data_IF_514253626864
#
_entry.id   IF_514253626864
#
_cell.length_a   1.000
_cell.length_b   1.000
_cell.length_c   1.000
_cell.angle_alpha   90.00
_cell.angle_beta   90.00
_cell.angle_gamma   90.00
#
_symmetry.space_group_name_H-M   'P 1'
#
loop_
_entity.id
_entity.type
_entity.pdbx_description
1 polymer ?
#
# COMPACT_ATOMS: atom_id res chain seq x y z
N UNK A 1 9.79 20.15 -0.60
CA UNK A 1 8.88 19.29 -0.43
C UNK A 1 7.38 19.80 -0.55
N UNK A 2 6.53 19.58 -0.78
CA UNK A 2 5.00 20.03 -0.89
C UNK A 2 4.50 19.25 0.24
N UNK A 3 3.72 19.88 1.36
CA UNK A 3 3.23 19.06 2.41
C UNK A 3 1.80 18.30 1.93
N UNK A 4 2.12 17.08 1.40
CA UNK A 4 0.89 16.23 1.08
C UNK A 4 0.43 15.91 2.15
N UNK A 5 0.69 15.25 3.50
CA UNK A 5 0.17 15.28 4.47
C UNK A 5 0.00 15.39 6.02
N UNK A 6 -0.31 16.81 5.19
CA UNK A 6 -0.20 18.07 6.26
C UNK A 6 -1.43 17.71 7.38
N UNK A 7 -1.49 17.70 8.50
CA UNK A 7 -2.49 17.42 9.50
C UNK A 7 -3.17 16.24 10.01
N UNK A 8 -1.90 15.34 8.83
CA UNK A 8 -2.26 13.61 8.87
C UNK A 8 -1.18 13.29 10.39
N UNK A 9 -1.75 11.78 11.21
CA UNK A 9 -1.30 11.55 12.11
C UNK A 9 -1.09 10.32 11.87
N UNK A 10 0.23 9.59 11.22
CA UNK A 10 0.36 8.08 11.35
C UNK A 10 1.07 7.02 12.21
N UNK A 11 0.82 5.87 12.09
CA UNK A 11 0.95 4.86 12.93
C UNK A 11 1.89 3.88 11.85
N UNK A 12 3.54 3.54 11.64
CA UNK A 12 4.46 2.95 11.37
C UNK A 12 4.89 1.68 11.60
N UNK A 13 4.82 0.86 11.77
CA UNK A 13 5.48 -0.60 11.93
C UNK A 13 6.88 -0.84 11.49
N UNK A 14 7.35 -1.39 11.52
CA UNK A 14 9.36 -1.66 11.43
C UNK A 14 9.80 -0.13 10.78
N UNK A 15 9.39 0.70 12.27
CA UNK A 15 9.96 1.97 11.08
C UNK A 15 11.19 2.40 11.57
N UNK A 16 12.36 1.16 11.74
CA UNK A 16 13.61 1.41 12.34
C UNK A 16 14.33 0.98 11.20
N UNK A 17 14.06 0.48 10.23
CA UNK A 17 14.33 -0.22 8.96
C UNK A 17 13.92 -0.60 7.45
N UNK A 18 15.07 -0.23 6.55
CA UNK A 18 14.48 -0.90 5.11
C UNK A 18 13.05 -0.05 4.57
N UNK A 19 12.07 -0.71 3.74
CA UNK A 19 10.73 -0.18 3.70
C UNK A 19 10.09 0.96 5.20
N UNK A 20 9.86 0.70 6.05
CA UNK A 20 9.60 1.30 7.30
C UNK A 20 9.72 2.14 7.42
N UNK A 21 11.01 2.18 7.51
CA UNK A 21 12.18 3.94 8.05
C UNK A 21 11.48 4.78 6.57
N UNK A 22 12.14 4.31 5.40
CA UNK A 22 11.80 5.35 4.17
C UNK A 22 10.24 5.50 4.57
N UNK A 23 9.54 5.07 4.56
CA UNK A 23 7.83 5.78 4.81
C UNK A 23 7.75 6.70 6.11
N UNK A 24 8.17 6.20 7.13
CA UNK A 24 8.16 6.63 7.91
C UNK A 24 8.82 8.46 7.70
N UNK A 25 10.31 8.33 7.50
CA UNK A 25 10.68 9.73 7.23
C UNK A 25 9.90 10.31 5.59
N UNK A 26 9.52 9.61 4.80
CA UNK A 26 8.72 10.25 4.18
C UNK A 26 7.43 10.70 4.42
N UNK A 27 6.88 10.04 5.23
CA UNK A 27 5.98 11.24 5.66
C UNK A 27 5.87 12.19 6.84
N UNK A 28 6.56 11.66 7.53
CA UNK A 28 7.40 13.06 8.03
C UNK A 28 7.82 14.36 7.42
N UNK A 29 8.92 14.38 6.20
CA UNK A 29 8.77 15.20 5.14
C UNK A 29 8.00 15.36 4.37
N UNK A 30 6.76 14.95 4.44
CA UNK A 30 5.49 15.69 3.73
C UNK A 30 4.46 16.03 4.35
N UNK A 31 4.85 16.46 5.89
CA UNK A 31 3.88 17.25 7.13
C UNK A 31 2.84 16.14 7.34
N UNK A 32 3.28 14.55 8.07
CA UNK A 32 2.82 14.05 8.67
C UNK A 32 3.27 14.10 10.29
N UNK A 33 2.88 14.26 11.40
CA UNK A 33 2.73 14.15 11.94
C UNK A 33 2.95 12.30 12.20
N UNK A 34 4.22 11.26 12.65
CA UNK A 34 4.27 9.70 12.97
C UNK A 34 4.28 9.21 14.33
N UNK A 35 3.81 8.27 14.84
CA UNK A 35 3.89 7.44 15.49
C UNK A 35 5.05 6.08 15.05
N UNK A 36 6.32 6.24 15.48
CA UNK A 36 7.25 5.17 14.76
C UNK A 36 6.96 3.86 15.62
N UNK A 37 7.24 2.53 15.25
CA UNK A 37 7.24 1.21 15.93
C UNK A 37 7.71 0.31 15.68
N UNK A 38 8.99 -0.08 16.19
CA UNK A 38 9.80 -1.13 15.81
C UNK A 38 10.17 -1.83 17.25
N UNK A 39 11.21 -3.23 16.81
CA UNK A 39 11.62 -3.02 18.34
C UNK A 39 13.16 -2.77 18.86
N UNK A 40 13.59 -1.64 18.04
CA UNK A 40 14.54 -1.37 18.38
C UNK A 40 14.75 -0.12 17.54
N UNK A 41 16.12 1.14 17.69
CA UNK A 41 16.22 2.28 17.55
C UNK A 41 16.43 2.10 16.30
N UNK A 42 16.97 2.83 15.26
CA UNK A 42 17.86 2.68 14.02
C UNK A 42 19.12 2.57 14.75
N UNK A 43 19.56 1.49 13.43
CA UNK A 43 20.93 0.89 13.92
C UNK A 43 22.18 1.95 13.83
N UNK A 44 21.97 2.28 12.91
CA UNK A 44 23.07 3.36 12.35
C UNK A 44 23.19 4.89 12.80
N UNK A 45 22.26 4.73 14.22
CA UNK A 45 22.57 6.12 15.30
C UNK A 45 21.45 7.24 14.69
N UNK A 46 20.82 6.91 13.67
CA UNK A 46 20.59 8.12 13.20
C UNK A 46 19.31 8.71 13.97
N UNK A 47 18.45 9.75 14.58
CA UNK A 47 17.27 10.12 14.88
C UNK A 47 16.56 10.37 13.93
N UNK A 48 14.95 9.93 13.99
CA UNK A 48 14.00 10.17 13.31
C UNK A 48 13.67 11.70 12.87
N UNK A 49 13.25 12.32 11.74
CA UNK A 49 13.16 13.76 11.63
C UNK A 49 11.81 14.23 12.42
N UNK A 50 12.21 15.38 12.69
CA UNK A 50 10.70 16.21 13.38
C UNK A 50 9.71 16.00 13.20
N UNK A 51 8.98 15.53 14.57
CA UNK A 51 7.43 15.06 13.88
C UNK A 51 7.35 13.39 13.90
N UNK A 52 8.42 13.25 14.36
CA UNK A 52 8.55 11.15 14.58
C UNK A 52 8.45 11.27 16.09
N UNK A 53 7.51 10.53 16.33
CA UNK A 53 7.54 10.01 18.53
C UNK A 53 7.80 8.56 17.86
N UNK A 54 9.00 7.96 18.27
CA UNK A 54 9.29 6.56 18.39
C UNK A 54 9.19 5.85 19.89
N UNK A 55 8.83 4.45 19.47
CA UNK A 55 8.84 3.65 20.88
C UNK A 55 8.85 2.47 20.67
N UNK A 56 9.60 1.47 21.53
CA UNK A 56 10.46 0.08 20.93
C UNK A 56 9.18 -0.32 21.97
N UNK A 57 8.29 -1.61 20.33
CA UNK A 57 7.71 -2.67 21.04
C UNK A 57 7.46 -3.82 19.73
N UNK A 58 7.41 -4.95 20.44
CA UNK A 58 6.66 -5.91 19.49
C UNK A 58 5.41 -5.56 19.05
N UNK A 59 4.95 -5.93 17.86
CA UNK A 59 3.62 -5.49 16.96
C UNK A 59 2.73 -6.58 17.41
N UNK A 60 3.57 -7.94 18.42
CA UNK A 60 2.49 -8.61 18.59
C UNK A 60 2.12 -8.83 20.13
N UNK A 61 2.41 -7.86 20.58
CA UNK A 61 2.62 -7.31 22.13
C UNK A 61 3.23 -8.70 23.09
N UNK A 62 4.63 -9.16 22.48
CA UNK A 62 5.10 -10.27 23.36
C UNK A 62 5.86 -9.38 23.68
N UNK A 63 6.09 -9.11 25.28
CA UNK A 63 7.79 -8.89 25.87
C UNK A 63 9.53 -8.93 25.17
N UNK A 64 9.33 -8.16 25.01
CA UNK A 64 11.44 -8.73 24.27
C UNK A 64 11.85 -8.45 25.77
N UNK A 65 12.28 -9.41 26.71
CA UNK A 65 13.52 -10.04 26.94
C UNK A 65 14.60 -9.20 26.25
N UNK A 66 15.36 -8.82 26.65
CA UNK A 66 16.66 -8.73 26.26
C UNK A 66 17.50 -9.84 26.76
N UNK A 67 17.49 -10.42 26.10
CA UNK A 67 18.39 -11.86 26.51
C UNK A 67 20.47 -11.21 25.80
N UNK A 68 20.86 -11.46 26.91
CA UNK A 68 22.72 -11.00 26.36
C UNK A 68 23.47 -12.19 25.70
N UNK A 69 22.99 -12.93 25.58
CA UNK A 69 23.60 -13.99 24.64
C UNK A 69 22.94 -14.68 23.43
N UNK A 70 23.85 -14.75 22.04
CA UNK A 70 23.39 -15.42 20.83
C UNK A 70 22.78 -16.42 21.03
N UNK A 71 21.54 -16.96 21.37
CA UNK A 71 20.83 -17.77 20.98
C UNK A 71 19.22 -17.19 20.90
N UNK A 72 18.08 -17.95 19.57
CA UNK A 72 17.02 -17.21 19.60
C UNK A 72 16.31 -16.99 20.47
N UNK A 73 15.11 -16.15 20.51
CA UNK A 73 14.11 -15.81 21.17
C UNK A 73 12.73 -16.78 21.36
N UNK A 74 12.67 -17.88 22.07
CA UNK A 74 11.54 -18.20 22.16
C UNK A 74 10.20 -17.81 22.69
N UNK A 75 9.50 -17.56 22.13
CA UNK A 75 8.06 -17.18 22.66
C UNK A 75 6.78 -17.65 22.39
N UNK A 76 6.16 -17.26 23.69
CA UNK A 76 4.61 -17.93 23.79
C UNK A 76 4.05 -17.38 23.54
N UNK A 77 2.57 -18.11 22.72
CA UNK A 77 1.76 -17.79 21.98
C UNK A 77 0.64 -16.80 22.88
N UNK A 78 -0.29 -15.86 21.94
CA UNK A 78 -0.89 -15.36 22.63
C UNK A 78 -2.74 -15.60 22.38
N UNK A 79 -2.60 -15.93 23.19
CA UNK A 79 -4.63 -16.05 23.33
C UNK A 79 -5.41 -14.80 24.40
N UNK A 80 -6.05 -14.41 23.18
CA UNK A 80 -7.64 -13.51 23.76
C UNK A 80 -7.25 -12.32 24.43
N UNK A 81 -6.57 -11.19 23.56
CA UNK A 81 -7.09 -10.19 23.58
C UNK A 81 -8.13 -8.89 22.73
N UNK A 82 -9.27 -8.92 23.13
CA UNK A 82 -10.34 -8.14 22.07
C UNK A 82 -9.63 -6.71 22.51
N UNK A 83 -10.18 -5.64 22.18
CA UNK A 83 -9.21 -4.51 21.46
C UNK A 83 -9.55 -3.68 22.52
N UNK A 84 -9.85 -3.80 23.98
CA UNK A 84 -9.70 -2.94 25.51
C UNK A 84 -8.46 -3.66 26.22
N UNK A 85 -7.64 -4.25 26.31
CA UNK A 85 -5.82 -4.95 26.71
C UNK A 85 -4.91 -3.52 26.56
N UNK A 86 -4.30 -3.66 27.28
CA UNK A 86 -3.62 -2.58 26.80
C UNK A 86 -2.43 -2.99 26.52
N UNK A 87 -2.25 -3.03 25.04
CA UNK A 87 -1.98 -3.42 23.89
C UNK A 87 -0.55 -2.61 23.02
N UNK A 88 0.07 -2.82 22.11
CA UNK A 88 0.95 -2.08 21.30
C UNK A 88 -0.10 -0.72 20.50
N UNK A 89 -1.07 -1.67 20.05
CA UNK A 89 -1.78 -0.45 19.20
C UNK A 89 -2.89 0.58 20.00
N UNK A 90 -3.32 -0.27 21.27
CA UNK A 90 -3.87 1.08 22.08
C UNK A 90 -2.85 2.11 22.70
N UNK A 91 -1.50 1.64 23.10
CA UNK A 91 -0.47 2.28 22.96
C UNK A 91 -0.15 3.43 21.99
N UNK A 92 -0.05 2.77 20.65
CA UNK A 92 0.09 3.75 19.42
C UNK A 92 -0.69 4.49 19.60
N UNK A 93 -2.25 4.70 19.46
CA UNK A 93 -3.26 5.83 19.97
C UNK A 93 -3.12 6.17 20.97
N UNK A 94 -2.61 5.98 21.70
CA UNK A 94 -2.65 6.95 22.97
C UNK A 94 -0.91 8.42 22.81
N UNK A 95 -0.20 7.12 22.28
CA UNK A 95 1.07 8.33 21.87
C UNK A 95 0.52 9.22 20.79
N UNK A 96 0.38 8.94 19.58
CA UNK A 96 -0.26 9.91 18.87
C UNK A 96 -1.41 11.38 19.23
N UNK A 97 -2.12 10.22 20.01
CA UNK A 97 -3.66 11.91 20.81
C UNK A 97 -2.27 12.76 21.37
N UNK A 98 -1.44 11.97 23.14
CA UNK A 98 -0.51 12.61 23.70
C UNK A 98 0.13 13.74 23.09
N UNK A 99 1.09 13.15 21.94
CA UNK A 99 2.43 13.87 20.86
C UNK A 99 1.83 14.48 20.12
N UNK A 100 1.15 14.61 19.92
CA UNK A 100 0.29 15.27 18.61
C UNK A 100 -1.39 16.16 18.47
N UNK A 101 -1.77 15.89 19.84
CA UNK A 101 -2.96 15.89 20.18
C UNK A 101 -4.78 15.73 19.24
N UNK A 102 -4.44 14.63 18.67
CA UNK A 102 -5.86 14.08 17.83
C UNK A 102 -4.92 12.41 17.60
N UNK A 103 -6.52 11.62 17.12
CA UNK A 103 -6.31 10.22 16.88
C UNK A 103 -5.16 10.15 15.52
N UNK A 104 -4.70 8.62 15.65
CA UNK A 104 -4.29 8.77 14.44
C UNK A 104 -5.29 8.78 13.81
N UNK A 105 -5.27 8.70 12.18
CA UNK A 105 -6.12 8.71 10.95
C UNK A 105 -5.40 7.91 10.04
N UNK A 106 -3.82 7.30 9.74
CA UNK A 106 -3.02 6.55 8.72
C UNK A 106 -2.43 5.45 9.45
N UNK A 107 -2.75 4.15 9.27
CA UNK A 107 -1.85 3.08 9.65
C UNK A 107 -1.07 2.43 8.47
N UNK A 108 -0.07 2.43 8.62
CA UNK A 108 1.18 1.49 7.68
C UNK A 108 1.81 0.52 7.98
N UNK A 109 1.15 -0.46 8.42
CA UNK A 109 1.31 -2.01 8.33
C UNK A 109 2.47 -2.47 7.42
N UNK A 110 4.46 -2.06 7.85
CA UNK A 110 5.09 -2.33 6.99
C UNK A 110 5.98 -3.67 8.35
N UNK A 111 5.94 -3.81 9.23
CA UNK A 111 6.44 -4.89 9.92
C UNK A 111 6.56 -6.02 9.39
N UNK A 112 7.30 -7.57 9.24
CA UNK A 112 7.56 -8.51 8.86
C UNK A 112 8.86 -9.35 8.82
N UNK A 113 8.57 -10.51 8.86
CA UNK A 113 9.80 -11.89 8.62
C UNK A 113 9.24 -12.43 7.84
N UNK A 114 10.21 -13.14 7.24
CA UNK A 114 10.25 -14.18 6.13
C UNK A 114 10.65 -15.19 7.03
N UNK A 115 10.10 -16.20 6.64
CA UNK A 115 10.51 -17.73 7.16
C UNK A 115 10.92 -18.75 5.44
N UNK A 116 11.69 -19.29 5.97
CA UNK A 116 12.51 -20.59 4.67
C UNK A 116 11.92 -21.77 4.93
N UNK A 117 11.67 -23.02 4.50
CA UNK A 117 11.71 -24.24 4.79
C UNK A 117 10.97 -24.82 3.53
N UNK A 118 11.51 -25.91 2.70
CA UNK A 118 10.53 -26.87 2.04
C UNK A 118 9.17 -26.80 2.70
N UNK A 119 8.05 -27.64 1.81
CA UNK A 119 6.45 -27.65 2.48
C UNK A 119 6.67 -28.41 3.24
N UNK A 120 7.41 -29.72 3.51
CA UNK A 120 7.14 -30.75 4.35
C UNK A 120 8.56 -30.52 5.05
N UNK A 121 9.30 -29.31 5.71
CA UNK A 121 9.80 -28.97 6.42
C UNK A 121 9.37 -27.77 7.30
N UNK A 122 8.48 -27.44 6.60
CA UNK A 122 7.72 -26.51 7.69
C UNK A 122 7.64 -27.03 9.41
N UNK A 123 7.88 -26.18 9.91
CA UNK A 123 6.96 -25.76 11.74
C UNK A 123 6.21 -25.29 11.93
N UNK A 124 5.29 -25.70 13.16
CA UNK A 124 4.40 -25.29 13.83
C UNK A 124 4.89 -23.41 14.39
N UNK A 125 6.05 -23.46 14.99
CA UNK A 125 6.28 -22.50 15.60
C UNK A 125 7.23 -21.07 14.18
N UNK A 126 7.49 -21.84 13.06
CA UNK A 126 7.93 -20.89 11.93
C UNK A 126 6.55 -20.04 11.20
N UNK A 127 5.91 -21.14 11.44
CA UNK A 127 4.57 -20.63 10.55
C UNK A 127 3.59 -19.74 11.21
N UNK A 128 3.48 -19.95 12.69
CA UNK A 128 2.67 -18.95 13.79
C UNK A 128 3.52 -18.43 13.75
N UNK A 129 4.60 -18.18 13.96
CA UNK A 129 5.62 -16.64 13.85
C UNK A 129 5.12 -15.64 12.75
N UNK A 130 5.38 -16.45 11.63
CA UNK A 130 5.47 -15.76 10.53
C UNK A 130 3.98 -15.00 10.37
N UNK A 131 2.96 -16.14 10.73
CA UNK A 131 1.31 -15.56 10.85
C UNK A 131 1.46 -14.09 11.97
N UNK A 132 1.85 -14.64 12.86
CA UNK A 132 1.70 -13.35 14.38
C UNK A 132 2.09 -12.45 13.81
N UNK A 133 2.95 -12.07 13.22
CA UNK A 133 3.90 -11.14 12.93
C UNK A 133 3.08 -10.49 11.66
N UNK A 134 2.74 -11.43 10.53
CA UNK A 134 2.61 -10.62 9.20
C UNK A 134 1.15 -10.35 8.83
N UNK A 135 0.38 -11.31 9.62
CA UNK A 135 -1.05 -11.33 9.42
C UNK A 135 -1.25 -10.31 10.57
N UNK A 136 -1.33 -11.63 11.79
CA UNK A 136 -2.65 -11.51 13.12
C UNK A 136 -2.20 -9.83 13.09
N UNK A 137 -1.08 -9.70 13.65
CA UNK A 137 -0.32 -8.06 14.39
C UNK A 137 -1.23 -7.08 13.47
N UNK A 138 -1.04 -7.26 12.04
CA UNK A 138 -1.83 -5.71 11.17
C UNK A 138 -2.97 -5.74 11.31
N UNK A 139 -3.86 -7.00 11.48
CA UNK A 139 -5.09 -6.82 11.66
C UNK A 139 -5.58 -6.73 13.01
N UNK A 140 -4.93 -6.79 14.16
CA UNK A 140 -4.98 -6.19 15.45
C UNK A 140 -4.98 -4.79 15.14
N UNK A 141 -3.84 -4.42 14.54
CA UNK A 141 -3.55 -2.99 14.32
C UNK A 141 -4.79 -2.19 13.65
N UNK A 142 -5.58 -2.86 12.49
CA UNK A 142 -6.18 -2.63 11.77
C UNK A 142 -7.56 -2.16 13.21
N UNK A 143 -8.22 -3.05 13.35
CA UNK A 143 -9.37 -3.54 14.60
C UNK A 143 -9.68 -2.23 15.49
N UNK A 144 -7.99 -1.70 15.73
CA UNK A 144 -8.28 -0.92 17.41
C UNK A 144 -8.41 0.34 16.56
N UNK A 145 -7.37 1.12 14.97
CA UNK A 145 -7.71 2.21 14.56
C UNK A 145 -9.07 2.19 14.00
N UNK A 146 -9.65 1.36 13.21
CA UNK A 146 -10.88 1.51 12.98
C UNK A 146 -11.87 1.51 14.01
N UNK A 147 -11.58 0.75 14.93
CA UNK A 147 -12.86 0.60 16.20
C UNK A 147 -12.53 2.60 16.56
N UNK A 148 -11.80 3.17 17.27
CA UNK A 148 -11.53 4.42 17.42
C UNK A 148 -12.17 5.61 16.34
N UNK A 149 -12.05 5.40 15.25
CA UNK A 149 -12.40 5.98 13.73
C UNK A 149 -13.45 6.27 13.73
N UNK A 150 -14.22 4.88 13.88
CA UNK A 150 -15.89 4.94 14.23
C UNK A 150 -16.26 5.64 14.95
N UNK A 151 -16.03 5.46 16.83
CA UNK A 151 -16.14 6.06 17.36
C UNK A 151 -16.92 7.64 17.61
N UNK A 152 -14.94 8.01 16.43
CA UNK A 152 -15.03 9.37 16.57
C UNK A 152 -15.92 10.02 15.01
N UNK A 153 -16.29 8.84 14.75
CA UNK A 153 -17.20 9.47 13.22
C UNK A 153 -16.37 9.73 12.23
N UNK A 154 -14.73 9.34 11.83
CA UNK A 154 -13.80 10.23 10.66
C UNK A 154 -13.90 8.86 10.34
N UNK A 155 -12.78 9.60 8.78
CA UNK A 155 -12.71 8.71 8.10
C UNK A 155 -11.19 8.36 8.38
N UNK A 156 -10.28 7.42 7.35
CA UNK A 156 -9.16 7.20 7.79
C UNK A 156 -8.27 6.23 6.97
N UNK A 157 -7.05 6.09 6.53
CA UNK A 157 -6.12 5.08 5.80
C UNK A 157 -4.98 4.52 6.32
N UNK A 158 -5.52 3.19 5.52
CA UNK A 158 -5.13 1.83 6.21
C UNK A 158 -4.00 1.44 4.60
N UNK A 159 -2.76 1.31 4.84
CA UNK A 159 -1.80 0.59 3.65
C UNK A 159 -1.03 -0.34 4.70
N UNK A 160 -1.77 -1.90 4.01
CA UNK A 160 -0.91 -2.58 4.17
C UNK A 160 0.50 -2.99 3.24
N UNK A 161 1.75 -3.63 3.94
CA UNK A 161 2.96 -4.18 2.65
C UNK A 161 2.11 -6.07 2.92
N UNK A 162 2.44 -5.85 1.51
CA UNK A 162 2.20 -7.29 1.56
C UNK A 162 3.27 -7.88 0.47
N UNK A 163 3.54 -8.82 -0.40
CA UNK A 163 4.61 -9.03 -1.34
C UNK A 163 4.04 -9.73 -2.43
N UNK A 164 4.71 -9.66 -3.85
CA UNK A 164 4.61 -10.17 -4.50
C UNK A 164 4.31 -11.90 -4.11
N UNK A 165 5.22 -12.35 -3.38
CA UNK A 165 4.92 -13.95 -2.94
C UNK A 165 3.33 -14.29 -2.23
N UNK A 166 2.43 -13.12 -2.41
CA UNK A 166 1.35 -13.34 -2.01
C UNK A 166 0.89 -14.20 -3.23
N UNK A 167 1.11 -13.48 -4.17
CA UNK A 167 0.53 -13.85 -5.77
C UNK A 167 0.73 -14.44 -6.83
N UNK A 168 2.24 -15.33 -6.32
CA UNK A 168 3.19 -15.89 -7.00
C UNK A 168 3.63 -16.91 -6.14
N UNK A 169 3.54 -18.17 -6.51
CA UNK A 169 4.00 -19.33 -5.54
C UNK A 169 5.81 -19.27 -5.97
N UNK A 170 5.84 -19.03 -4.72
CA UNK A 170 7.87 -18.95 -4.50
C UNK A 170 7.95 -20.27 -3.53
N UNK A 171 9.14 -21.13 -4.40
CA UNK A 171 9.25 -22.27 -3.67
C UNK A 171 10.21 -21.98 -2.16
N UNK A 172 10.17 -22.46 -1.17
CA UNK A 172 10.61 -22.36 0.29
C UNK A 172 9.83 -21.02 1.04
N UNK A 173 8.66 -20.72 0.30
CA UNK A 173 8.33 -19.40 0.76
C UNK A 173 7.05 -19.51 1.35
N UNK A 174 6.64 -20.76 1.92
CA UNK A 174 4.64 -21.19 2.46
C UNK A 174 4.32 -20.32 3.32
N UNK A 175 5.24 -19.93 4.62
CA UNK A 175 4.60 -19.66 5.83
C UNK A 175 4.52 -17.86 5.21
N UNK A 176 5.59 -17.14 4.71
CA UNK A 176 5.89 -15.99 4.57
C UNK A 176 4.58 -15.35 3.15
N UNK A 177 4.34 -16.17 2.54
CA UNK A 177 4.06 -16.50 0.91
C UNK A 177 2.26 -16.33 1.40
N UNK A 178 1.69 -17.14 1.65
CA UNK A 178 0.39 -17.25 2.61
C UNK A 178 -0.01 -16.08 3.16
N UNK A 179 0.64 -15.89 4.47
CA UNK A 179 0.63 -14.76 5.15
C UNK A 179 0.56 -13.63 4.27
N UNK A 180 1.04 -13.04 3.22
CA UNK A 180 1.18 -12.10 2.43
C UNK A 180 -0.55 -12.42 1.75
N UNK A 181 -0.75 -13.72 0.97
CA UNK A 181 -1.59 -13.86 0.42
C UNK A 181 -2.98 -13.26 1.63
N UNK A 182 -2.90 -14.03 2.72
CA UNK A 182 -3.96 -13.37 3.41
C UNK A 182 -4.02 -11.60 4.17
N UNK A 183 -2.89 -11.36 3.97
CA UNK A 183 -3.47 -10.06 4.67
C UNK A 183 -3.71 -8.77 3.16
N UNK A 184 -3.08 -8.87 1.79
CA UNK A 184 -3.64 -8.94 0.33
C UNK A 184 -5.31 -9.31 0.75
N UNK A 185 -5.80 -9.83 0.98
CA UNK A 185 -7.01 -10.90 1.04
C UNK A 185 -7.57 -9.75 2.01
N UNK A 186 -7.34 -9.81 3.08
CA UNK A 186 -7.98 -8.98 4.32
C UNK A 186 -8.20 -7.32 4.01
N UNK A 187 -7.04 -7.36 3.26
CA UNK A 187 -6.81 -5.47 2.57
C UNK A 187 -8.58 -5.24 1.79
N UNK A 188 -8.88 -6.33 1.51
CA UNK A 188 -10.29 -6.15 0.21
C UNK A 188 -11.35 -6.38 1.26
N UNK A 189 -11.66 -7.56 1.98
CA UNK A 189 -12.83 -7.48 2.65
C UNK A 189 -12.76 -6.00 4.05
N UNK A 190 -12.08 -5.34 4.02
CA UNK A 190 -12.01 -4.28 5.00
C UNK A 190 -12.23 -3.26 4.29
N UNK A 191 -11.71 -3.03 2.93
CA UNK A 191 -12.18 -1.64 2.21
C UNK A 191 -13.59 -1.68 2.18
N UNK A 192 -13.93 -3.19 1.57
CA UNK A 192 -15.18 -3.25 1.18
C UNK A 192 -16.35 -3.06 2.92
N UNK A 193 -15.77 -3.32 3.54
CA UNK A 193 -17.04 -3.60 4.40
C UNK A 193 -16.61 -1.93 5.38
N UNK A 194 -15.81 -1.17 5.43
CA UNK A 194 -15.33 0.02 5.63
C UNK A 194 -15.24 1.59 4.84
N UNK A 195 -15.47 1.03 3.51
CA UNK A 195 -15.24 2.26 2.52
C UNK A 195 -16.26 3.04 2.44
N UNK A 196 -17.48 2.32 2.98
CA UNK A 196 -18.53 4.26 3.35
C UNK A 196 -18.39 4.61 4.60
N UNK A 197 -17.73 4.25 5.12
CA UNK A 197 -17.37 5.28 6.38
C UNK A 197 -16.25 5.68 6.38
N UNK A 198 -15.55 5.65 5.15
CA UNK A 198 -14.74 6.86 4.84
C UNK A 198 -13.49 6.35 4.72
N UNK A 199 -13.30 5.12 5.52
CA UNK A 199 -11.76 4.66 5.69
C UNK A 199 -11.56 3.99 4.39
N UNK A 200 -10.51 3.78 3.95
CA UNK A 200 -9.93 3.76 2.93
C UNK A 200 -8.67 2.34 3.12
N UNK A 201 -8.68 1.27 2.71
CA UNK A 201 -7.71 -0.04 2.83
C UNK A 201 -6.83 -0.62 1.41
N UNK A 202 -5.53 -0.10 1.55
CA UNK A 202 -4.91 -0.67 0.42
C UNK A 202 -3.66 -1.77 0.64
N UNK A 203 -3.51 -2.08 -0.20
CA UNK A 203 -1.67 -2.90 0.08
C UNK A 203 -0.92 -2.99 -1.12
N UNK A 204 0.12 -2.75 -0.68
CA UNK A 204 1.39 -2.54 -1.56
C UNK A 204 1.85 -3.40 -1.83
N UNK A 205 2.14 -4.44 -2.71
CA UNK A 205 3.10 -5.85 -3.08
C UNK A 205 4.60 -5.69 -3.43
N UNK A 206 5.55 -4.93 -2.47
CA UNK A 206 6.79 -5.32 -2.97
C UNK A 206 7.07 -6.35 -3.64
N UNK A 207 8.26 -6.44 -4.43
CA UNK A 207 9.04 -7.43 -5.08
C UNK A 207 10.15 -7.20 -4.88
N UNK A 208 11.55 -7.22 -5.22
CA UNK A 208 12.67 -6.99 -5.03
C UNK A 208 12.99 -5.73 -4.78
N UNK A 209 12.74 -5.33 -3.56
CA UNK A 209 13.36 -4.25 -2.69
C UNK A 209 14.87 -4.36 -2.25
N UNK A 210 15.55 -3.01 -2.41
CA UNK A 210 17.18 -3.26 -1.80
C UNK A 210 16.93 -2.81 -0.23
N UNK A 211 17.12 -3.67 -0.19
CA UNK A 211 17.34 -3.65 2.16
C UNK A 211 18.60 -4.42 2.24
N UNK A 212 18.99 -4.46 3.80
CA UNK A 212 19.93 -5.01 4.08
C UNK A 212 19.52 -6.47 4.26
N UNK A 213 18.67 -7.09 4.13
CA UNK A 213 18.37 -8.11 4.11
C UNK A 213 18.01 -8.59 2.35
N UNK A 214 18.26 -8.11 1.87
CA UNK A 214 18.28 -8.51 0.08
C UNK A 214 19.26 -8.41 -0.83
N UNK A 215 20.19 -7.59 -0.40
CA UNK A 215 21.61 -6.74 -1.30
C UNK A 215 21.99 -7.86 -1.42
N UNK A 216 22.26 -9.03 -1.23
CA UNK A 216 22.94 -10.59 -2.03
C UNK A 216 22.57 -11.03 -3.17
N UNK A 217 21.33 -10.74 -3.99
CA UNK A 217 20.78 -11.55 -4.53
C UNK A 217 21.00 -11.11 -6.17
N UNK A 218 21.89 -10.09 -6.71
CA UNK A 218 22.14 -9.85 -7.86
C UNK A 218 21.46 -10.76 -9.33
N UNK A 219 22.20 -11.94 -9.12
CA UNK A 219 21.59 -12.51 -10.21
C UNK A 219 20.38 -12.89 -10.83
N UNK A 220 19.05 -12.18 -10.00
CA UNK A 220 17.70 -12.31 -10.75
C UNK A 220 17.28 -10.95 -10.84
N UNK A 221 17.96 -10.44 -11.17
CA UNK A 221 17.86 -8.90 -11.60
C UNK A 221 17.25 -8.94 -13.26
N UNK A 222 17.27 -9.88 -13.59
CA UNK A 222 17.04 -10.15 -15.46
C UNK A 222 15.42 -10.48 -15.32
N UNK A 223 14.91 -10.87 -14.21
CA UNK A 223 13.61 -11.19 -13.95
C UNK A 223 12.57 -9.62 -13.57
N UNK A 224 13.64 -8.60 -13.47
CA UNK A 224 12.77 -7.70 -13.20
C UNK A 224 12.76 -6.67 -14.78
N UNK A 225 11.24 -6.18 -15.20
CA UNK A 225 11.25 -5.41 -16.53
C UNK A 225 12.54 -3.90 -16.56
N UNK A 226 12.80 -4.08 -15.35
CA UNK A 226 13.63 -2.15 -15.44
C UNK A 226 15.04 -2.78 -14.94
N UNK A 227 15.57 -4.03 -15.11
CA UNK A 227 16.97 -4.94 -14.81
C UNK A 227 17.14 -4.35 -13.52
N UNK A 228 16.72 -3.96 -12.36
CA UNK A 228 17.89 -3.18 -11.26
C UNK A 228 16.90 -3.38 -10.42
N UNK A 229 17.13 -3.34 -8.84
CA UNK A 229 16.71 -3.07 -7.96
C UNK A 229 15.41 -2.56 -7.71
N UNK A 230 14.64 -2.23 -6.86
CA UNK A 230 13.62 -1.12 -6.34
C UNK A 230 14.43 -0.94 -5.04
N UNK A 231 14.16 0.86 -5.02
CA UNK A 231 14.75 0.90 -3.59
C UNK A 231 13.45 1.38 -2.42
N UNK A 232 13.73 1.08 -1.18
CA UNK A 232 12.98 1.71 -0.21
C UNK A 232 11.88 2.74 -0.32
N UNK A 233 12.53 4.06 -0.86
CA UNK A 233 11.79 5.15 -1.18
C UNK A 233 10.45 4.92 -2.45
N UNK A 234 11.31 3.89 -3.14
CA UNK A 234 9.72 3.77 -4.53
C UNK A 234 8.85 3.16 -3.51
N UNK A 235 8.65 2.06 -2.56
CA UNK A 235 7.70 1.93 -1.43
C UNK A 235 7.18 3.24 -0.81
N UNK A 236 7.91 3.91 -0.43
CA UNK A 236 7.23 5.12 0.16
C UNK A 236 6.82 6.02 -0.12
N UNK A 237 7.39 6.31 -1.73
CA UNK A 237 6.26 7.05 -2.89
C UNK A 237 4.79 6.46 -2.76
N UNK A 238 4.59 5.16 -3.46
CA UNK A 238 3.61 4.37 -3.22
C UNK A 238 3.05 4.55 -1.69
N UNK A 239 3.23 4.66 -0.92
CA UNK A 239 2.74 4.34 0.35
C UNK A 239 2.32 6.20 0.50
N UNK A 240 3.24 7.28 0.02
CA UNK A 240 2.91 8.43 0.38
C UNK A 240 1.40 8.92 -0.73
N UNK A 241 1.32 8.03 -1.52
CA UNK A 241 0.39 8.25 -3.14
C UNK A 241 -1.27 7.90 -2.17
N UNK A 242 -0.88 6.43 -1.85
CA UNK A 242 -2.14 6.23 -1.23
C UNK A 242 -2.57 7.04 -0.05
N UNK A 243 -1.60 7.25 1.09
CA UNK A 243 -2.10 8.59 2.20
C UNK A 243 -2.53 9.39 1.72
N UNK A 244 -2.11 10.37 0.81
CA UNK A 244 -2.24 11.86 0.76
C UNK A 244 -4.23 12.18 -0.08
N UNK A 245 -3.84 12.96 0.49
CA UNK A 245 -5.41 13.87 -0.09
C UNK A 245 -5.14 14.00 -1.37
N UNK A 246 -5.93 14.03 -2.44
CA UNK A 246 -5.65 13.55 -3.70
C UNK A 246 -5.64 15.72 -4.07
N UNK A 247 -6.46 16.37 -3.42
CA UNK A 247 -6.74 18.00 -3.54
C UNK A 247 -5.23 18.49 -3.78
N UNK A 248 -4.05 18.25 -2.96
CA UNK A 248 -2.70 18.47 -2.99
C UNK A 248 -2.27 18.06 -4.42
N UNK A 249 -2.15 16.88 -4.42
CA UNK A 249 -1.39 16.69 -5.92
C UNK A 249 -1.32 17.42 -6.97
N UNK A 250 -2.76 18.22 -7.02
CA UNK A 250 -3.06 18.95 -8.68
C UNK A 250 -2.69 20.57 -7.77
N UNK A 251 -2.67 20.61 -7.09
CA UNK A 251 -1.43 21.96 -7.05
C UNK A 251 -0.32 22.65 -7.18
N UNK A 252 0.24 21.48 -8.14
CA UNK A 252 1.69 21.06 -8.59
C UNK A 252 1.43 21.26 -10.21
N UNK A 253 0.80 21.99 -10.62
CA UNK A 253 1.36 22.02 -12.07
C UNK A 253 2.31 22.96 -12.37
N UNK A 254 3.49 22.26 -13.02
CA UNK A 254 4.64 22.93 -13.77
C UNK A 254 4.24 23.18 -15.17
N UNK A 255 4.71 24.43 -15.63
CA UNK A 255 4.63 24.28 -17.02
C UNK A 255 5.39 23.55 -18.02
N UNK A 256 4.38 22.33 -18.50
CA UNK A 256 5.38 21.21 -19.56
C UNK A 256 5.06 19.92 -19.42
N UNK A 257 4.11 19.85 -18.97
CA UNK A 257 3.72 18.06 -18.53
C UNK A 257 2.64 17.79 -19.36
N UNK A 258 2.86 16.80 -20.41
CA UNK A 258 1.82 16.14 -21.23
C UNK A 258 1.54 15.12 -20.36
N UNK A 259 0.32 14.80 -20.27
CA UNK A 259 -0.57 13.40 -19.50
C UNK A 259 -1.70 13.58 -20.66
N UNK A 260 -1.54 12.41 -21.29
CA UNK A 260 -1.90 12.05 -22.61
C UNK A 260 -3.13 10.98 -22.34
N UNK A 261 -4.10 10.92 -22.31
CA UNK A 261 -5.42 9.94 -23.31
C UNK A 261 -5.24 9.52 -24.31
N UNK A 262 -4.37 10.39 -25.50
CA UNK A 262 -3.99 9.55 -26.91
C UNK A 262 -3.51 10.58 -27.49
N UNK A 263 -2.41 10.52 -27.80
CA UNK A 263 -1.39 11.38 -28.56
C UNK A 263 0.12 11.71 -27.29
N UNK A 264 1.30 11.10 -27.48
CA UNK A 264 2.80 11.42 -26.69
C UNK A 264 3.31 12.59 -27.45
N UNK A 265 4.20 13.24 -26.53
CA UNK A 265 5.23 14.31 -26.66
C UNK A 265 6.44 13.82 -26.32
N UNK A 266 7.29 13.83 -26.75
CA UNK A 266 9.12 12.96 -27.15
C UNK A 266 9.91 13.25 -26.06
N UNK A 267 9.73 13.75 -24.80
CA UNK A 267 11.05 14.02 -23.58
C UNK A 267 10.28 13.50 -22.38
N UNK A 268 9.11 12.69 -22.44
CA UNK A 268 8.72 11.82 -20.97
C UNK A 268 9.16 10.25 -21.24
N UNK A 269 10.18 9.91 -20.58
CA UNK A 269 9.84 8.12 -20.44
C UNK A 269 9.07 7.27 -19.80
N UNK A 270 7.96 7.91 -19.43
CA UNK A 270 6.81 7.23 -18.71
C UNK A 270 5.66 7.37 -20.06
N UNK A 271 5.01 6.22 -20.50
CA UNK A 271 3.61 6.07 -21.51
C UNK A 271 2.86 5.67 -20.38
N UNK A 272 1.39 6.70 -19.97
CA UNK A 272 0.86 6.22 -19.16
C UNK A 272 -0.82 6.33 -20.08
N UNK A 273 -0.93 5.22 -20.60
CA UNK A 273 -2.55 4.86 -20.93
C UNK A 273 -3.68 5.28 -20.13
N UNK A 274 -4.76 5.42 -20.82
CA UNK A 274 -6.32 5.32 -20.13
C UNK A 274 -6.72 3.78 -21.14
N UNK A 275 -6.70 2.87 -19.41
CA UNK A 275 -7.08 1.37 -20.18
C UNK A 275 -8.70 1.78 -19.40
N UNK A 276 -9.25 2.50 -19.76
CA UNK A 276 -10.63 3.29 -19.81
C UNK A 276 -11.58 2.19 -19.13
N UNK A 277 -12.29 2.65 -18.10
CA UNK A 277 -12.92 1.92 -17.48
C UNK A 277 -12.53 0.42 -17.04
N UNK A 278 -13.28 -0.26 -15.76
CA UNK A 278 -12.07 -0.88 -14.84
C UNK A 278 -13.04 -2.64 -15.52
N UNK A 279 -13.52 -2.05 -16.94
CA UNK A 279 -14.17 -3.22 -17.56
C UNK A 279 -13.08 -4.53 -18.11
N UNK A 280 -11.88 -3.85 -18.08
CA UNK A 280 -10.56 -4.65 -18.50
C UNK A 280 -10.27 -5.38 -17.54
N UNK A 281 -10.50 -5.19 -16.27
CA UNK A 281 -10.64 -5.79 -15.16
C UNK A 281 -11.69 -6.99 -14.80
N UNK A 282 -12.19 -6.00 -14.61
CA UNK A 282 -13.89 -6.90 -14.32
C UNK A 282 -14.57 -6.79 -15.10
N UNK A 283 -15.42 -7.70 -15.69
CA UNK A 283 -16.90 -8.11 -17.29
C UNK A 283 -17.80 -7.40 -16.43
N UNK A 284 -18.37 -6.67 -17.61
CA UNK A 284 -19.98 -5.96 -16.85
C UNK A 284 -20.85 -6.73 -18.43
N UNK A 285 -22.02 -7.43 -17.90
CA UNK A 285 -22.66 -7.99 -18.76
C UNK A 285 -23.20 -6.99 -20.22
N UNK A 286 -23.59 -7.54 -21.20
CA UNK A 286 -24.29 -6.72 -22.93
C UNK A 286 -22.80 -5.75 -23.11
N UNK A 287 -21.83 -5.93 -22.67
CA UNK A 287 -20.47 -5.54 -23.40
C UNK A 287 -19.57 -5.59 -23.61
N UNK A 288 -19.40 -6.88 -24.18
CA UNK A 288 -18.77 -8.45 -24.24
C UNK A 288 -17.31 -7.16 -25.18
N UNK A 289 -17.64 -6.47 -26.20
CA UNK A 289 -16.34 -5.74 -27.13
C UNK A 289 -15.85 -4.92 -26.48
N UNK A 290 -16.48 -4.53 -25.59
CA UNK A 290 -15.99 -3.17 -25.14
C UNK A 290 -14.77 -3.63 -23.57
N UNK A 291 -15.80 -4.68 -22.92
CA UNK A 291 -14.71 -5.40 -21.63
C UNK A 291 -13.43 -6.22 -22.98
N UNK A 292 -13.50 -6.73 -23.44
CA UNK A 292 -12.17 -7.30 -24.76
C UNK A 292 -11.65 -6.52 -24.76
N UNK A 293 -11.74 -5.04 -25.19
CA UNK A 293 -11.00 -4.33 -25.96
C UNK A 293 -9.83 -3.80 -24.50
N UNK A 294 -10.82 -3.42 -23.62
CA UNK A 294 -10.05 -3.09 -22.21
C UNK A 294 -8.51 -3.95 -21.58
N UNK A 295 -9.70 -5.14 -21.68
CA UNK A 295 -8.38 -6.16 -21.49
C UNK A 295 -7.46 -6.23 -22.60
N UNK A 296 -7.45 -5.75 -23.56
CA UNK A 296 -6.18 -5.82 -25.06
C UNK A 296 -5.31 -4.85 -24.28
N UNK A 297 -5.81 -3.64 -24.08
CA UNK A 297 -5.32 -2.30 -23.42
C UNK A 297 -4.08 -2.89 -22.11
N UNK A 298 -4.92 -3.19 -21.15
CA UNK A 298 -4.22 -4.02 -20.08
C UNK A 298 -3.06 -4.86 -20.49
N UNK A 299 -2.83 -6.04 -21.11
CA UNK A 299 -2.57 -6.82 -21.29
C UNK A 299 -1.27 -6.34 -22.43
N UNK A 300 -1.39 -5.32 -23.67
CA UNK A 300 -0.35 -4.58 -24.24
C UNK A 300 0.17 -3.46 -23.53
N UNK A 301 -0.19 -2.81 -22.20
CA UNK A 301 0.46 -2.35 -20.86
C UNK A 301 1.48 -3.07 -20.62
N UNK A 302 1.41 -4.51 -20.00
CA UNK A 302 2.31 -5.18 -19.84
C UNK A 302 3.12 -5.88 -20.72
N UNK A 303 3.22 -6.22 -21.64
CA UNK A 303 3.93 -6.34 -22.99
C UNK A 303 5.32 -5.33 -23.33
N UNK A 304 4.22 -4.16 -23.51
CA UNK A 304 5.34 -2.99 -24.09
C UNK A 304 6.12 -2.82 -22.45
N UNK A 305 6.12 -2.38 -21.36
CA UNK A 305 6.55 -2.74 -20.50
C UNK A 305 7.79 -3.60 -20.07
N UNK A 306 7.55 -4.77 -20.68
CA UNK A 306 8.31 -6.02 -20.98
C UNK A 306 9.60 -5.81 -22.15
N UNK A 307 8.89 -4.86 -23.20
CA UNK A 307 9.90 -4.65 -24.38
C UNK A 307 10.83 -3.31 -23.79
N UNK A 308 10.14 -2.40 -23.30
CA UNK A 308 11.13 -1.01 -23.20
C UNK A 308 11.76 -0.31 -21.69
N UNK A 309 11.36 -1.60 -20.71
CA UNK A 309 11.77 -1.45 -19.62
C UNK A 309 12.92 -1.26 -19.36
N UNK A 310 13.95 -1.95 -20.06
CA UNK A 310 15.10 -2.21 -19.93
C UNK A 310 16.08 -1.11 -20.37
N UNK A 311 15.16 -0.75 -22.09
CA UNK A 311 15.39 1.13 -22.73
C UNK A 311 15.30 2.10 -21.52
N UNK A 312 14.84 2.11 -20.50
CA UNK A 312 14.16 3.04 -19.72
C UNK A 312 12.88 3.69 -19.73
N UNK A 313 12.46 2.80 -20.81
CA UNK A 313 11.00 3.87 -20.67
C UNK A 313 9.68 2.73 -19.99
N UNK A 314 9.09 3.44 -18.95
CA UNK A 314 8.13 2.99 -18.43
C UNK A 314 6.96 2.79 -19.31
N UNK A 315 5.67 2.04 -19.23
CA UNK A 315 4.60 1.62 -19.70
C UNK A 315 3.68 1.37 -18.74
N UNK A 316 2.73 2.32 -18.35
CA UNK A 316 1.49 1.54 -17.23
C UNK A 316 0.37 2.31 -18.14
N UNK A 317 -0.67 1.81 -17.31
CA UNK A 317 -2.62 2.17 -17.67
C UNK A 317 -3.21 2.53 -16.22
N UNK A 318 -4.13 2.94 -16.32
CA UNK A 318 -4.56 3.78 -15.16
C UNK A 318 -6.78 2.44 -15.61
N UNK A 319 -7.21 1.88 -14.70
CA UNK A 319 -8.46 1.68 -14.59
C UNK A 319 -9.62 2.43 -13.99
N UNK A 320 -10.10 3.25 -14.33
CA UNK A 320 -11.15 3.70 -13.20
C UNK A 320 -12.34 3.24 -13.25
N UNK A 321 -13.51 3.79 -11.85
CA UNK A 321 -14.59 3.53 -11.71
C UNK A 321 -15.24 4.35 -12.98
N UNK A 322 -16.45 5.10 -12.66
CA UNK A 322 -17.91 5.80 -13.00
C UNK A 322 -16.49 6.60 -12.46
N UNK A 323 -16.40 7.89 -13.74
CA UNK A 323 -15.61 8.96 -13.68
C UNK A 323 -17.23 9.96 -13.89
N UNK A 324 -17.40 11.05 -12.88
CA UNK A 324 -18.34 12.25 -12.93
C UNK A 324 -17.48 13.00 -14.23
N UNK A 325 -18.21 13.31 -15.41
CA UNK A 325 -18.27 13.94 -16.48
C UNK A 325 -19.23 14.81 -16.98
N UNK A 326 -19.31 15.65 -17.52
CA UNK A 326 -20.59 16.38 -18.75
C UNK A 326 -20.85 15.36 -19.39
N UNK A 327 -19.69 14.29 -19.98
CA UNK A 327 -20.61 13.21 -21.00
C UNK A 327 -21.65 11.75 -20.19
N UNK A 328 -21.10 11.61 -18.33
CA UNK A 328 -21.34 10.40 -18.20
C UNK A 328 -22.24 11.01 -17.16
N UNK A 329 -22.47 12.27 -16.88
CA UNK A 329 -23.95 12.96 -15.79
C UNK A 329 -25.22 11.96 -15.75
N UNK A 330 -25.77 11.94 -16.98
CA UNK A 330 -27.06 11.45 -16.92
C UNK A 330 -27.27 9.78 -16.80
N UNK A 331 -26.07 9.13 -17.36
CA UNK A 331 -25.67 7.84 -17.18
C UNK A 331 -25.21 7.41 -15.69
N UNK A 332 -25.04 8.12 -14.95
CA UNK A 332 -24.19 8.11 -13.40
C UNK A 332 -26.18 8.26 -12.41
N UNK A 333 -26.54 9.08 -12.80
CA UNK A 333 -28.06 9.38 -12.14
C UNK A 333 -28.97 8.34 -12.43
N UNK A 334 -28.69 7.74 -13.76
CA UNK A 334 -29.78 6.37 -14.31
C UNK A 334 -29.24 4.98 -13.62
N UNK A 335 -27.99 5.31 -12.94
CA UNK A 335 -27.21 4.08 -12.94
C UNK A 335 -26.60 4.04 -10.99
N UNK A 336 -27.74 5.25 -10.41
CA UNK A 336 -26.96 5.85 -8.97
C UNK A 336 -26.71 4.04 -8.07
N UNK A 337 -27.74 3.19 -7.93
CA UNK A 337 -28.39 2.36 -7.26
C UNK A 337 -26.50 1.61 -7.80
N UNK A 338 -26.07 1.09 -9.09
CA UNK A 338 -24.70 0.22 -9.18
C UNK A 338 -23.30 1.21 -8.53
N UNK A 339 -23.60 2.25 -8.10
CA UNK A 339 -22.72 3.15 -7.04
C UNK A 339 -23.03 2.57 -5.76
N UNK A 340 -24.17 2.84 -5.49
CA UNK A 340 -24.58 2.84 -4.10
C UNK A 340 -24.02 0.64 -3.65
N UNK A 341 -24.49 -0.12 -4.89
CA UNK A 341 -24.76 -1.81 -4.16
C UNK A 341 -22.79 -2.00 -4.38
N UNK A 342 -22.57 -1.72 -5.55
CA UNK A 342 -21.00 -2.19 -5.55
C UNK A 342 -19.46 -1.69 -5.57
N UNK A 343 -19.79 0.06 -5.03
CA UNK A 343 -19.00 0.77 -5.21
C UNK A 343 -18.52 0.38 -3.33
N UNK A 344 -16.97 0.65 -3.09
CA UNK A 344 -16.85 0.05 -1.55
C UNK A 344 -17.18 1.91 -0.92
N UNK A 345 -16.55 2.54 -1.57
CA UNK A 345 -16.46 4.23 -0.99
C UNK A 345 -17.96 4.94 -1.57
N UNK A 346 -18.83 4.27 -1.96
CA UNK A 346 -20.54 4.77 -2.09
C UNK A 346 -20.58 5.85 -2.85
N UNK A 347 -19.64 6.72 -3.89
CA UNK A 347 -19.30 7.36 -4.64
C UNK A 347 -19.20 6.89 -5.90
N UNK A 348 -18.73 8.10 -6.87
CA UNK A 348 -18.46 7.92 -7.89
C UNK A 348 -16.40 9.00 -7.88
N UNK A 349 -15.59 8.41 -8.65
CA UNK A 349 -14.21 9.18 -8.83
C UNK A 349 -14.36 10.46 -9.69
N UNK A 350 -13.64 11.39 -8.87
CA UNK A 350 -13.99 12.74 -8.88
C UNK A 350 -12.61 12.45 -10.47
N UNK A 351 -12.49 13.91 -11.25
CA UNK A 351 -11.93 14.12 -12.44
C UNK A 351 -10.61 14.27 -11.88
N UNK A 352 -10.29 14.54 -10.63
CA UNK A 352 -8.86 14.99 -9.43
C UNK A 352 -8.82 13.65 -9.30
N UNK A 353 -9.25 12.90 -8.88
CA UNK A 353 -8.83 11.69 -8.87
C UNK A 353 -8.15 10.63 -9.86
N UNK A 354 -8.96 10.68 -10.88
CA UNK A 354 -8.20 10.50 -11.94
C UNK A 354 -6.87 11.04 -12.67
N UNK A 355 -6.87 12.40 -12.43
CA UNK A 355 -6.04 12.97 -12.72
C UNK A 355 -4.52 12.63 -12.24
N UNK A 356 -4.87 12.67 -10.57
CA UNK A 356 -3.32 12.35 -9.33
C UNK A 356 -2.94 10.59 -9.91
N UNK A 357 -3.95 9.54 -10.41
CA UNK A 357 -3.70 8.36 -10.81
C UNK A 357 -2.58 8.59 -11.63
N UNK A 358 -2.69 9.50 -12.74
CA UNK A 358 -1.93 9.48 -14.20
C UNK A 358 -0.75 10.26 -14.10
N UNK A 359 -0.80 11.20 -12.89
CA UNK A 359 0.33 11.83 -12.58
C UNK A 359 1.30 11.05 -12.12
N UNK A 360 0.90 10.01 -10.87
CA UNK A 360 1.68 9.38 -10.21
C UNK A 360 2.26 8.63 -11.03
N UNK A 361 1.54 8.15 -11.72
CA UNK A 361 2.56 6.86 -12.35
C UNK A 361 3.69 7.75 -13.56
N UNK A 362 3.03 8.96 -14.44
CA UNK A 362 4.15 9.53 -15.10
C UNK A 362 5.22 10.24 -14.34
N UNK A 363 4.86 10.15 -13.04
CA UNK A 363 6.23 10.89 -11.69
C UNK A 363 7.38 9.96 -12.07
N UNK A 364 8.78 10.36 -11.23
CA UNK A 364 9.37 9.89 -10.86
C UNK A 364 9.40 8.89 -9.14
N UNK A 365 7.82 9.44 -8.64
CA UNK A 365 7.44 9.09 -7.41
C UNK A 365 7.25 7.33 -7.91
N UNK A 366 6.95 7.26 -9.14
CA UNK A 366 6.36 5.62 -9.51
C UNK A 366 7.79 5.08 -10.43
N UNK A 367 8.94 5.53 -10.09
CA UNK A 367 10.36 5.27 -11.43
C UNK A 367 10.67 3.53 -10.85
N UNK A 368 9.86 2.82 -10.50
CA UNK A 368 10.00 1.18 -10.20
C UNK A 368 8.53 0.98 -10.83
N UNK A 369 7.31 1.39 -11.30
CA UNK A 369 6.02 0.97 -11.31
C UNK A 369 6.16 0.94 -13.07
N UNK A 370 6.57 -0.14 -13.77
CA UNK A 370 6.06 -0.47 -14.97
C UNK A 370 5.31 -1.77 -15.09
N UNK A 371 4.46 -1.95 -16.17
CA UNK A 371 3.38 -2.87 -16.59
C UNK A 371 2.28 -2.87 -15.46
N UNK A 372 1.80 -1.46 -14.80
CA UNK A 372 1.12 -1.91 -13.97
C UNK A 372 -0.04 -1.39 -14.44
N UNK A 373 -1.46 -2.04 -14.37
CA UNK A 373 -3.10 -1.40 -14.11
C UNK A 373 -3.35 -1.21 -12.98
N UNK A 374 -3.10 0.42 -12.92
CA UNK A 374 -3.60 0.95 -11.15
C UNK A 374 -4.77 1.10 -11.84
N UNK A 375 -5.71 0.39 -10.49
CA UNK A 375 -7.32 0.66 -10.42
C UNK A 375 -7.25 1.63 -9.56
N UNK A 376 -8.55 2.53 -9.81
CA UNK A 376 -8.92 3.10 -9.24
C UNK A 376 -10.22 3.56 -9.76
N UNK A 377 -11.39 2.71 -8.26
CA UNK A 377 -12.33 2.56 -9.02
C UNK A 377 -13.80 2.73 -7.67
N UNK A 378 -13.02 3.11 -6.74
CA UNK A 378 -14.04 3.16 -5.20
C UNK A 378 -14.27 1.45 -4.80
N UNK A 379 -13.17 0.75 -4.99
CA UNK A 379 -13.54 -0.70 -4.39
C UNK A 379 -14.14 -1.38 -5.13
N UNK A 380 -14.90 -1.16 -6.70
CA UNK A 380 -15.94 -2.11 -7.50
C UNK A 380 -15.35 -3.12 -7.78
N UNK A 381 -14.16 -3.41 -8.16
CA UNK A 381 -13.89 -4.68 -8.70
C UNK A 381 -13.35 -5.55 -7.25
N UNK A 382 -13.78 -5.58 -6.29
CA UNK A 382 -14.03 -5.86 -5.31
C UNK A 382 -14.87 -7.04 -4.82
N UNK A 383 -16.07 -6.59 -6.07
CA UNK A 383 -17.20 -7.94 -5.98
C UNK A 383 -17.17 -8.34 -7.66
#
# INVERSE_FOLDING_TARGET
MPARLEGKIAIVTGASSGIGRSITETFAAHGAKVVAIDLAAPKDGAAFPPGVEFFAASVTDVEVEQSSTAEEPRFRALANARASDANVWTRALETGRKAFGATPDVLVNSAGITYTALLHEQTDEGFDRTFDINFKAPMKGMQVLIGALLEEKRGGNIINISSIAGVNGLPTKTAYGVSKAAISHLTKIAAKEYGEKGIRVNAIAPSMIRTDRTAFMNSVLHLTALNRWGEPQEIANAALFLAAVIRVLLAEKRPGSIVNVSSVRADTKAICTEAGQIAGERAFPFTPAYNTSKAAVSHLTRSAASEFGDKGTRVNAVALGMVLTAMTRDTIHERQGLVDHHTALKRVVAAEEMAASIVYLASDDASYITGHVLVNDGGRVLT
#
